data_IF_731523521260
#
_entry.id   IF_731523521260
#
_cell.length_a   1.000
_cell.length_b   1.000
_cell.length_c   1.000
_cell.angle_alpha   90.00
_cell.angle_beta   90.00
_cell.angle_gamma   90.00
#
_symmetry.space_group_name_H-M   'P 1'
#
loop_
_entity.id
_entity.type
_entity.pdbx_description
1 polymer ?
#
# COMPACT_ATOMS: atom_id res chain seq x y z
N UNK A 1 10.13 28.45 1.50
CA UNK A 1 9.15 28.52 0.62
C UNK A 1 9.22 27.15 -0.01
N UNK A 2 7.93 26.17 0.39
CA UNK A 2 7.53 25.32 -0.95
C UNK A 2 6.89 25.34 -1.88
N UNK A 3 7.42 25.33 -2.78
CA UNK A 3 7.34 25.18 -4.24
C UNK A 3 5.35 24.49 -4.40
N UNK A 4 4.44 24.81 -4.90
CA UNK A 4 3.56 23.95 -4.61
C UNK A 4 3.42 23.45 -5.88
N UNK A 5 3.69 22.28 -5.80
CA UNK A 5 3.32 21.36 -7.15
C UNK A 5 2.02 20.66 -7.41
N UNK A 6 1.51 21.59 -8.54
CA UNK A 6 0.14 21.56 -8.98
C UNK A 6 -0.30 20.20 -8.77
N UNK A 7 -1.32 19.56 -9.02
CA UNK A 7 -1.63 18.44 -8.77
C UNK A 7 -1.83 18.16 -10.61
N UNK A 8 -1.32 16.89 -10.77
CA UNK A 8 -1.95 16.57 -12.03
C UNK A 8 -2.97 16.78 -13.44
N UNK A 9 -3.05 17.38 -14.14
CA UNK A 9 -4.03 17.36 -14.74
C UNK A 9 -4.96 16.34 -15.27
N UNK A 10 -5.64 15.53 -14.49
CA UNK A 10 -6.86 15.06 -15.07
C UNK A 10 -7.69 15.11 -15.80
N UNK A 11 -7.93 14.60 -16.83
CA UNK A 11 -8.88 14.00 -17.74
C UNK A 11 -10.58 13.34 -17.16
N UNK A 12 -11.91 13.64 -17.13
CA UNK A 12 -13.03 13.14 -16.46
C UNK A 12 -12.98 11.70 -16.85
N UNK A 13 -12.24 11.00 -18.11
CA UNK A 13 -12.46 9.48 -18.48
C UNK A 13 -11.31 9.18 -17.21
N UNK A 14 -9.99 9.57 -16.99
CA UNK A 14 -9.37 9.53 -15.75
C UNK A 14 -9.81 9.45 -14.59
N UNK A 15 -10.48 10.36 -14.38
CA UNK A 15 -11.45 10.18 -13.04
C UNK A 15 -12.12 9.30 -12.72
N UNK A 16 -13.14 8.83 -13.94
CA UNK A 16 -14.24 8.20 -13.63
C UNK A 16 -13.70 5.98 -13.47
N UNK A 17 -12.72 6.31 -14.50
CA UNK A 17 -11.22 5.18 -14.59
C UNK A 17 -10.93 4.30 -12.79
N UNK A 18 -10.36 6.11 -12.54
CA UNK A 18 -9.78 5.77 -10.99
C UNK A 18 -10.85 5.96 -9.92
N UNK A 19 -12.57 5.96 -9.99
CA UNK A 19 -12.88 5.90 -9.08
C UNK A 19 -14.11 4.16 -9.11
N UNK A 20 -13.85 4.32 -10.43
CA UNK A 20 -14.17 2.47 -11.03
C UNK A 20 -13.53 1.22 -10.33
N UNK A 21 -12.13 1.99 -10.43
CA UNK A 21 -11.21 0.88 -9.21
C UNK A 21 -10.77 0.71 -8.59
N UNK A 22 -11.04 2.41 -7.87
CA UNK A 22 -11.01 2.19 -5.87
C UNK A 22 -12.65 1.75 -5.45
N UNK A 23 -13.90 1.68 -6.07
CA UNK A 23 -14.82 0.89 -5.70
C UNK A 23 -14.63 -0.81 -6.19
N UNK A 24 -14.05 -1.12 -7.22
CA UNK A 24 -13.88 -2.71 -7.49
C UNK A 24 -12.98 -3.02 -6.12
N UNK A 25 -11.43 -2.58 -5.78
CA UNK A 25 -10.64 -2.89 -4.72
C UNK A 25 -10.84 -2.77 -3.44
N UNK A 26 -11.60 -2.05 -3.15
CA UNK A 26 -12.70 -1.94 -2.03
C UNK A 26 -13.59 -2.59 -1.54
N UNK A 27 -14.42 -3.44 -2.64
CA UNK A 27 -15.01 -4.84 -2.39
C UNK A 27 -14.47 -5.89 -2.31
N UNK A 28 -13.53 -5.86 -2.57
CA UNK A 28 -12.39 -7.05 -2.84
C UNK A 28 -12.46 -7.95 -3.85
N UNK A 29 -13.14 -7.30 -5.21
CA UNK A 29 -12.73 -7.50 -5.67
C UNK A 29 -11.56 -7.73 -6.89
N UNK A 30 -10.73 -8.43 -6.45
CA UNK A 30 -9.01 -8.24 -6.99
C UNK A 30 -9.22 -9.54 -7.67
N UNK A 31 -8.39 -9.10 -8.83
CA UNK A 31 -7.76 -10.70 -9.83
C UNK A 31 -6.86 -11.44 -9.26
N UNK A 32 -7.03 -12.59 -9.79
CA UNK A 32 -6.10 -13.30 -9.50
C UNK A 32 -4.08 -13.18 -9.48
N UNK A 33 -3.83 -12.26 -10.28
CA UNK A 33 -2.54 -11.50 -10.48
C UNK A 33 -2.41 -9.98 -9.40
N UNK A 34 -3.37 -9.56 -9.23
CA UNK A 34 -3.47 -8.69 -7.83
C UNK A 34 -3.25 -9.24 -6.57
N UNK A 35 -4.65 -10.77 -6.37
CA UNK A 35 -4.18 -11.08 -5.14
C UNK A 35 -3.24 -11.89 -5.05
N UNK A 36 -1.97 -12.15 -5.64
CA UNK A 36 -0.96 -12.74 -6.26
C UNK A 36 0.45 -11.44 -5.50
N UNK A 37 0.30 -10.08 -6.03
CA UNK A 37 0.80 -8.88 -6.03
C UNK A 37 0.83 -8.51 -4.31
N UNK A 38 -0.54 -8.81 -4.13
CA UNK A 38 -0.48 -8.29 -2.63
C UNK A 38 -0.26 -9.32 -1.71
N UNK A 39 -0.51 -10.69 -1.74
CA UNK A 39 0.52 -11.31 -0.85
C UNK A 39 1.87 -11.46 -1.01
N UNK A 40 2.30 -11.10 -1.80
CA UNK A 40 4.05 -11.17 -2.05
C UNK A 40 4.60 -9.57 -1.13
N UNK A 41 4.18 -8.82 -0.98
CA UNK A 41 3.95 -7.86 -0.10
C UNK A 41 3.83 -7.73 0.90
N UNK A 42 2.59 -8.35 1.23
CA UNK A 42 2.87 -8.83 2.79
C UNK A 42 3.76 -9.67 3.11
N UNK A 43 4.07 -10.87 2.23
CA UNK A 43 4.66 -11.85 2.69
C UNK A 43 6.37 -11.03 3.42
N UNK A 44 6.88 -9.95 2.24
CA UNK A 44 7.91 -8.91 2.44
C UNK A 44 7.96 -8.13 3.52
N UNK A 45 6.55 -7.35 3.80
CA UNK A 45 6.78 -7.04 5.40
C UNK A 45 6.89 -7.32 6.08
N UNK A 46 6.11 -8.74 6.40
CA UNK A 46 6.06 -9.69 7.40
C UNK A 46 7.68 -10.27 7.81
N UNK A 47 8.54 -10.56 6.73
CA UNK A 47 9.58 -11.03 7.24
C UNK A 47 10.70 -9.57 7.46
N UNK A 48 10.68 -8.16 6.86
CA UNK A 48 11.18 -7.05 7.42
C UNK A 48 10.57 -6.70 8.72
N UNK A 49 9.30 -6.75 9.32
CA UNK A 49 8.87 -6.52 10.74
C UNK A 49 9.88 -7.16 11.74
N UNK A 50 9.96 -8.82 11.29
CA UNK A 50 10.63 -10.09 12.38
C UNK A 50 12.21 -9.39 12.38
N UNK A 51 12.83 -8.99 11.33
CA UNK A 51 13.91 -8.28 11.27
C UNK A 51 14.23 -7.24 12.13
N UNK A 52 13.21 -6.57 11.86
CA UNK A 52 13.29 -5.62 12.97
C UNK A 52 13.38 -5.25 14.14
N UNK A 53 12.19 -6.56 14.59
CA UNK A 53 12.22 -6.42 16.06
C UNK A 53 13.60 -7.69 16.22
N UNK A 54 13.52 -8.74 15.75
CA UNK A 54 14.42 -10.00 16.39
C UNK A 54 16.08 -8.71 16.26
N UNK A 55 16.66 -7.32 15.96
CA UNK A 55 17.57 -7.00 16.04
C UNK A 55 17.20 -5.83 17.55
N UNK A 56 16.06 -5.76 17.81
CA UNK A 56 15.67 -5.08 19.02
C UNK A 56 15.42 -5.78 20.04
N UNK A 57 15.83 -7.01 20.14
CA UNK A 57 15.60 -7.81 21.72
C UNK A 57 14.13 -8.38 21.12
N UNK A 58 13.90 -8.35 20.50
CA UNK A 58 12.29 -9.13 20.48
C UNK A 58 11.00 -8.07 20.52
N UNK A 59 11.42 -6.88 21.13
CA UNK A 59 10.58 -5.80 21.23
C UNK A 59 10.37 -5.02 19.47
N UNK A 60 8.90 -4.46 19.31
CA UNK A 60 8.81 -3.56 18.28
C UNK A 60 9.49 -2.03 18.60
N UNK A 61 10.05 -1.74 18.38
CA UNK A 61 11.24 -0.31 18.78
C UNK A 61 10.33 0.72 18.50
N UNK A 62 8.66 0.47 17.16
CA UNK A 62 8.00 1.47 17.04
C UNK A 62 7.12 1.68 17.90
N UNK A 63 6.49 0.54 18.69
CA UNK A 63 5.30 0.46 19.36
C UNK A 63 5.91 0.03 20.79
N UNK A 64 7.16 -0.10 20.89
CA UNK A 64 7.68 -0.42 22.51
C UNK A 64 7.75 -1.40 23.40
N UNK A 65 6.79 -2.29 22.88
CA UNK A 65 6.61 -3.33 23.77
C UNK A 65 7.00 -4.83 22.82
#
# INVERSE_FOLDING_TARGET
MIQAVPNPKMTKTEVENFRWEFRRIKDGRLTPEEKKMVAERVARMKKTAEIFISNNGGKNPILGY
#
